data_IF_365324856375
#
_entry.id   IF_365324856375
#
_cell.length_a   1.000
_cell.length_b   1.000
_cell.length_c   1.000
_cell.angle_alpha   90.00
_cell.angle_beta   90.00
_cell.angle_gamma   90.00
#
_symmetry.space_group_name_H-M   'P 1'
#
loop_
_entity.id
_entity.type
_entity.pdbx_description
1 polymer ?
#
# COMPACT_ATOMS: atom_id res chain seq x y z
N UNK A 1 8.81 -0.43 20.33
CA UNK A 1 7.89 0.02 20.84
C UNK A 1 7.38 -0.52 19.40
N UNK A 2 5.97 -1.17 19.52
CA UNK A 2 4.61 -1.49 18.17
C UNK A 2 4.53 -0.02 17.33
N UNK A 3 4.56 1.21 18.20
CA UNK A 3 3.97 2.27 17.32
C UNK A 3 4.91 2.74 16.65
N UNK A 4 6.42 2.45 16.85
CA UNK A 4 7.81 2.73 16.34
C UNK A 4 7.48 1.71 15.50
N UNK A 5 7.93 0.88 15.19
CA UNK A 5 7.76 0.21 13.68
C UNK A 5 6.52 0.20 13.20
N UNK A 6 5.35 0.43 13.67
CA UNK A 6 4.31 1.11 12.72
C UNK A 6 4.74 1.71 11.83
N UNK A 7 5.42 3.20 12.44
CA UNK A 7 5.82 3.92 11.77
C UNK A 7 6.75 3.78 10.89
N UNK A 8 7.90 3.13 11.25
CA UNK A 8 9.04 2.55 9.77
C UNK A 8 8.05 2.00 8.83
N UNK A 9 7.40 1.05 8.72
CA UNK A 9 6.61 0.23 8.32
C UNK A 9 6.38 1.25 7.28
N UNK A 10 5.21 2.21 7.84
CA UNK A 10 4.36 3.03 6.81
C UNK A 10 5.12 4.40 6.20
N UNK A 11 6.33 4.60 7.15
CA UNK A 11 7.25 5.23 6.37
C UNK A 11 7.16 6.95 7.16
N UNK A 12 6.61 7.49 8.35
CA UNK A 12 6.20 8.18 8.98
C UNK A 12 7.45 8.74 9.82
N UNK A 13 8.76 7.91 10.30
CA UNK A 13 9.78 7.84 11.21
C UNK A 13 10.23 9.65 11.00
N UNK A 14 10.28 10.13 9.84
CA UNK A 14 11.14 10.80 9.43
C UNK A 14 10.56 12.18 9.78
N UNK A 15 9.13 12.48 9.41
CA UNK A 15 8.35 12.83 9.90
C UNK A 15 7.81 13.29 11.11
N UNK A 16 8.03 12.32 12.22
CA UNK A 16 7.84 11.91 13.70
C UNK A 16 8.75 13.12 14.28
N UNK A 17 9.82 12.52 13.78
CA UNK A 17 11.10 12.52 14.34
C UNK A 17 11.63 14.61 13.77
N UNK A 18 11.00 15.02 12.98
CA UNK A 18 10.76 16.29 12.80
C UNK A 18 10.50 17.36 13.85
N UNK A 19 8.96 16.47 14.54
CA UNK A 19 8.23 17.53 14.94
C UNK A 19 8.68 17.91 16.26
N UNK A 20 8.41 18.73 17.05
CA UNK A 20 8.31 19.03 18.07
C UNK A 20 8.15 18.02 19.21
N UNK A 21 6.51 18.13 19.07
CA UNK A 21 6.47 16.94 19.92
C UNK A 21 6.11 15.33 19.63
N UNK A 22 7.23 15.38 18.38
CA UNK A 22 7.30 13.66 18.30
C UNK A 22 5.82 13.00 17.90
N UNK A 23 5.66 11.84 18.24
CA UNK A 23 4.26 11.12 17.95
C UNK A 23 3.12 11.96 18.97
N UNK A 24 3.30 13.03 20.20
CA UNK A 24 2.62 13.54 20.80
C UNK A 24 1.59 14.88 19.68
N UNK A 25 2.55 15.06 18.60
CA UNK A 25 1.69 16.07 17.89
C UNK A 25 0.45 15.75 17.74
N UNK A 26 -0.61 17.23 17.84
CA UNK A 26 -2.25 17.04 17.91
C UNK A 26 -1.89 17.38 15.67
N UNK A 27 -3.05 16.36 15.33
CA UNK A 27 -3.59 16.44 13.92
C UNK A 27 -4.79 16.75 13.53
N UNK A 28 -5.23 17.25 14.67
CA UNK A 28 -6.95 17.25 13.94
C UNK A 28 -7.86 16.16 14.14
N UNK A 29 -9.04 16.35 13.93
CA UNK A 29 -9.68 14.69 14.27
C UNK A 29 -9.73 14.42 12.76
N UNK A 30 -9.51 15.14 11.50
CA UNK A 30 -9.52 13.82 10.23
C UNK A 30 -7.89 14.36 9.99
N UNK A 31 -7.14 14.44 10.78
CA UNK A 31 -5.61 14.22 10.12
C UNK A 31 -5.60 15.77 9.43
N UNK A 32 -6.00 17.01 9.70
CA UNK A 32 -6.18 18.42 8.80
C UNK A 32 -4.86 19.04 8.69
N UNK A 33 -4.00 18.73 9.88
CA UNK A 33 -2.63 18.93 9.45
C UNK A 33 -1.77 18.63 8.81
N UNK A 34 -1.91 17.23 8.45
CA UNK A 34 -1.20 16.02 7.58
C UNK A 34 -1.70 16.56 5.85
N UNK A 35 -0.75 15.91 5.38
CA UNK A 35 -0.71 15.88 3.88
C UNK A 35 -1.50 14.60 3.77
N UNK A 36 -1.72 14.90 2.35
CA UNK A 36 -3.09 13.55 1.47
C UNK A 36 -1.98 12.06 2.16
N UNK A 37 -0.80 12.15 1.63
CA UNK A 37 0.61 11.03 1.32
C UNK A 37 0.20 10.69 3.02
N UNK A 38 1.19 11.93 3.77
CA UNK A 38 0.87 11.79 5.25
C UNK A 38 -0.20 10.79 6.05
N UNK A 39 -1.16 11.12 5.89
CA UNK A 39 -2.28 10.64 6.21
C UNK A 39 -2.78 9.12 5.90
N UNK A 40 -2.31 9.26 4.08
CA UNK A 40 -2.21 7.60 3.82
C UNK A 40 -0.92 6.54 4.92
N UNK A 41 -0.23 7.36 5.02
CA UNK A 41 1.03 6.70 5.97
C UNK A 41 0.22 6.47 7.35
N UNK A 42 -0.76 6.97 8.08
CA UNK A 42 -0.95 7.06 9.17
C UNK A 42 -1.98 5.70 9.29
N UNK A 43 -2.82 6.07 8.17
CA UNK A 43 -3.90 4.86 7.82
C UNK A 43 -2.79 2.92 7.21
N UNK A 44 -1.50 3.55 7.19
CA UNK A 44 -0.74 2.34 7.28
C UNK A 44 -0.13 1.63 8.40
N UNK A 45 0.25 2.68 8.98
CA UNK A 45 0.50 2.33 10.41
C UNK A 45 -0.12 2.01 11.50
N UNK A 46 -1.86 2.14 11.07
CA UNK A 46 -2.88 1.82 12.09
C UNK A 46 -2.93 0.61 11.44
N UNK A 47 -2.80 0.08 10.50
CA UNK A 47 -3.42 -1.03 9.60
C UNK A 47 -2.36 -2.01 9.98
N UNK A 48 -0.78 -1.55 10.12
CA UNK A 48 0.37 -2.74 10.76
C UNK A 48 0.16 -2.85 12.26
N UNK A 49 -0.11 -1.93 13.06
CA UNK A 49 0.23 -1.55 14.22
C UNK A 49 -0.01 -2.97 15.53
N UNK A 50 -0.95 -3.80 14.88
CA UNK A 50 -1.42 -4.82 15.56
C UNK A 50 -0.82 -6.29 15.14
N UNK A 51 0.06 -5.95 14.35
CA UNK A 51 0.52 -6.89 13.29
C UNK A 51 -0.05 -8.38 12.93
N UNK A 52 -1.10 -7.88 12.19
CA UNK A 52 -1.98 -8.89 11.79
C UNK A 52 -1.72 -9.79 10.59
N UNK A 53 -2.11 -11.16 10.58
CA UNK A 53 -1.44 -12.16 9.54
C UNK A 53 -2.03 -11.70 8.15
N UNK A 54 -2.80 -11.27 8.08
CA UNK A 54 -3.28 -10.51 6.45
C UNK A 54 -4.04 -9.10 6.70
N UNK A 55 -3.36 -8.40 5.64
CA UNK A 55 -3.27 -6.94 5.46
C UNK A 55 -4.26 -6.82 4.02
N UNK A 56 -5.15 -5.56 4.56
CA UNK A 56 -6.06 -5.75 2.98
C UNK A 56 -5.56 -3.74 2.50
N UNK A 57 -5.27 -3.63 2.00
CA UNK A 57 -5.19 -2.40 1.61
C UNK A 57 -6.04 -1.80 0.02
N UNK A 58 -6.91 -0.30 0.32
CA UNK A 58 -7.02 0.41 -1.16
C UNK A 58 -6.31 1.28 -0.94
N UNK A 59 -6.04 1.58 -2.78
CA UNK A 59 -5.29 2.63 -2.89
C UNK A 59 -4.47 2.94 -2.24
N UNK A 60 -3.37 2.16 -2.12
CA UNK A 60 -2.56 2.55 -0.43
C UNK A 60 -1.86 3.51 -0.91
N UNK A 61 -1.26 3.93 -2.03
CA UNK A 61 -0.22 4.96 -2.54
C UNK A 61 -0.65 6.13 -3.47
N UNK A 62 -1.76 6.18 -3.02
CA UNK A 62 -2.79 6.89 -4.46
C UNK A 62 -2.15 8.73 -3.91
N UNK A 63 -2.04 8.88 -3.05
CA UNK A 63 -1.47 10.38 -2.89
C UNK A 63 0.30 10.24 -2.27
N UNK A 64 0.61 9.40 -2.71
CA UNK A 64 2.50 9.72 -2.56
C UNK A 64 3.00 9.79 -4.01
N UNK A 65 4.11 10.65 -3.81
CA UNK A 65 4.65 10.20 -5.20
C UNK A 65 5.99 8.62 -5.43
N UNK A 66 6.57 9.07 -6.83
CA UNK A 66 7.15 7.93 -6.83
C UNK A 66 8.12 7.56 -6.24
N UNK A 67 9.09 8.61 -5.74
CA UNK A 67 10.26 8.13 -4.51
C UNK A 67 9.65 7.35 -3.33
N UNK A 68 8.55 8.34 -2.48
CA UNK A 68 7.56 7.86 -1.38
C UNK A 68 7.11 6.15 -1.72
N UNK A 69 6.54 6.16 -2.79
CA UNK A 69 5.85 4.58 -3.22
C UNK A 69 7.22 3.82 -3.42
N UNK A 70 8.02 4.41 -3.63
CA UNK A 70 9.17 3.07 -4.02
C UNK A 70 9.65 2.80 -2.91
N UNK A 71 9.91 3.59 -1.89
CA UNK A 71 10.24 3.20 -0.25
C UNK A 71 9.71 2.48 0.15
N UNK A 72 7.97 3.05 0.21
CA UNK A 72 6.79 1.90 1.07
C UNK A 72 7.04 0.70 0.51
N UNK A 73 7.44 0.48 -1.06
CA UNK A 73 7.01 -0.79 -1.40
C UNK A 73 8.18 -1.98 -0.96
N UNK A 74 9.49 -1.58 -1.11
CA UNK A 74 10.55 -1.20 -0.02
C UNK A 74 10.27 -2.03 1.21
N UNK A 75 9.77 -1.33 2.23
CA UNK A 75 9.22 -1.55 3.60
C UNK A 75 8.30 -2.88 3.88
N UNK A 76 7.11 -2.44 3.21
CA UNK A 76 6.34 -3.48 2.91
C UNK A 76 6.33 -5.09 2.17
N UNK A 77 7.18 -5.11 1.48
CA UNK A 77 7.73 -6.29 0.73
C UNK A 77 8.59 -7.19 2.20
N UNK A 78 9.55 -6.00 3.13
CA UNK A 78 9.89 -6.46 3.69
C UNK A 78 9.36 -7.18 5.00
N UNK A 79 8.08 -6.16 5.88
CA UNK A 79 6.93 -6.68 6.50
C UNK A 79 6.12 -7.91 6.25
N UNK A 80 5.57 -7.53 4.82
CA UNK A 80 4.89 -8.66 4.82
C UNK A 80 5.35 -10.25 4.14
N UNK A 81 6.55 -10.54 4.71
CA UNK A 81 7.25 -11.96 4.04
C UNK A 81 6.59 -12.55 3.93
N UNK A 82 5.81 -13.17 5.21
CA UNK A 82 5.37 -14.25 5.92
C UNK A 82 3.74 -14.05 6.36
N UNK A 83 2.88 -12.85 5.40
CA UNK A 83 1.62 -12.13 5.61
C UNK A 83 0.89 -12.62 4.17
N UNK A 84 -0.12 -12.71 4.44
CA UNK A 84 -1.26 -12.64 3.47
C UNK A 84 -1.41 -10.85 3.49
N UNK A 85 -1.04 -10.73 1.88
CA UNK A 85 -1.10 -9.14 1.56
C UNK A 85 -1.95 -9.14 0.39
N UNK A 86 -3.35 -8.21 0.31
CA UNK A 86 -4.35 -8.41 -0.74
C UNK A 86 -4.03 -6.51 -1.06
N UNK A 87 -3.59 -6.19 -1.82
CA UNK A 87 -4.23 -4.86 -2.04
C UNK A 87 -4.90 -4.53 -3.47
N UNK A 88 -5.70 -3.82 -3.54
CA UNK A 88 -6.77 -3.56 -4.34
C UNK A 88 -6.26 -1.74 -5.04
N UNK A 89 -5.76 -1.66 -6.28
CA UNK A 89 -5.22 -0.88 -6.91
C UNK A 89 -5.27 -0.58 -8.98
N UNK A 90 -5.12 0.19 -9.46
CA UNK A 90 -5.12 0.36 -10.57
C UNK A 90 -3.30 1.16 -10.94
N UNK A 91 -2.65 1.25 -9.76
CA UNK A 91 -1.60 1.48 -10.17
C UNK A 91 -0.26 0.35 -10.73
N UNK A 92 -0.08 0.46 -12.09
CA UNK A 92 0.45 -0.54 -12.35
C UNK A 92 2.20 -0.35 -11.67
N UNK A 93 2.53 0.31 -10.87
CA UNK A 93 3.80 0.37 -10.00
C UNK A 93 3.93 -0.49 -9.07
N UNK A 94 2.78 -1.02 -8.50
CA UNK A 94 2.33 -2.12 -7.41
C UNK A 94 2.56 -3.61 -7.56
N UNK A 95 2.38 -3.84 -9.32
CA UNK A 95 2.20 -5.26 -9.65
C UNK A 95 3.27 -5.76 -9.31
N UNK A 96 4.44 -5.24 -9.22
CA UNK A 96 5.79 -6.02 -8.55
C UNK A 96 6.02 -6.37 -7.43
N UNK A 97 5.05 -6.27 -6.17
CA UNK A 97 4.72 -6.62 -4.97
C UNK A 97 4.05 -7.66 -5.06
N UNK A 98 3.15 -8.23 -6.10
CA UNK A 98 2.22 -9.07 -6.27
C UNK A 98 2.58 -10.96 -6.47
N UNK A 99 2.57 -11.56 -5.89
CA UNK A 99 2.87 -12.74 -6.33
C UNK A 99 1.95 -13.87 -7.64
N UNK A 100 0.47 -12.94 -7.26
CA UNK A 100 -0.85 -12.86 -7.87
C UNK A 100 -1.57 -12.04 -8.32
N UNK A 101 -1.95 -12.10 -9.49
CA UNK A 101 -2.57 -11.00 -9.95
C UNK A 101 -4.47 -11.06 -10.14
N UNK A 102 -5.36 -10.77 -9.56
CA UNK A 102 -6.48 -10.66 -9.95
C UNK A 102 -7.02 -9.39 -10.84
N UNK A 103 -7.46 -9.86 -11.93
CA UNK A 103 -8.26 -8.60 -13.04
C UNK A 103 -9.63 -8.24 -12.93
N UNK A 104 -9.94 -7.47 -12.25
CA UNK A 104 -11.42 -7.30 -12.24
C UNK A 104 -11.97 -6.34 -13.43
N UNK A 105 -12.99 -6.68 -14.07
CA UNK A 105 -13.59 -5.48 -14.97
C UNK A 105 -15.11 -5.30 -14.89
N UNK A 106 -16.24 -4.86 -14.64
CA UNK A 106 -17.17 -4.83 -14.73
C UNK A 106 -17.97 -5.34 -13.97
N UNK A 107 -17.44 -5.56 -12.55
CA UNK A 107 -17.51 -6.81 -11.65
C UNK A 107 -17.46 -7.88 -11.34
N UNK A 108 -16.50 -8.49 -12.94
CA UNK A 108 -16.43 -9.80 -12.95
C UNK A 108 -14.75 -10.12 -13.34
N UNK A 109 -14.13 -11.22 -12.39
CA UNK A 109 -12.76 -11.24 -12.63
C UNK A 109 -12.47 -11.65 -14.03
N UNK A 110 -11.78 -11.16 -14.70
CA UNK A 110 -11.41 -11.34 -16.34
C UNK A 110 -10.18 -11.80 -15.83
N UNK A 111 -9.25 -12.20 -15.11
CA UNK A 111 -8.06 -13.06 -15.27
C UNK A 111 -7.86 -13.70 -13.97
N UNK A 112 -7.10 -14.24 -13.91
CA UNK A 112 -6.65 -14.24 -12.33
C UNK A 112 -5.63 -15.40 -12.07
N UNK A 113 -3.99 -15.12 -11.84
CA UNK A 113 -2.90 -16.59 -11.96
C UNK A 113 -1.67 -15.66 -11.67
N UNK A 114 -0.62 -16.15 -11.55
CA UNK A 114 0.56 -15.90 -11.24
C UNK A 114 0.81 -14.41 -11.95
N UNK A 115 1.56 -13.56 -11.49
CA UNK A 115 2.02 -12.25 -12.00
C UNK A 115 2.48 -12.65 -13.63
N UNK A 116 3.12 -12.88 -13.81
CA UNK A 116 3.99 -13.31 -15.14
C UNK A 116 3.01 -13.62 -15.91
N UNK A 117 2.30 -14.49 -15.62
CA UNK A 117 1.10 -14.82 -16.54
C UNK A 117 -0.03 -13.51 -16.90
N UNK A 118 -0.33 -13.15 -16.14
CA UNK A 118 -1.35 -11.70 -16.09
C UNK A 118 -0.97 -10.89 -17.04
N UNK A 119 0.39 -10.24 -16.17
CA UNK A 119 0.79 -9.22 -17.02
C UNK A 119 1.31 -9.70 -18.58
N UNK A 120 1.58 -10.64 -18.88
CA UNK A 120 1.95 -10.92 -19.69
C UNK A 120 0.50 -11.56 -21.25
N UNK A 121 -0.69 -11.99 -20.53
CA UNK A 121 -2.01 -11.51 -20.73
C UNK A 121 -2.40 -9.99 -21.36
N UNK A 122 -1.84 -9.12 -20.04
CA UNK A 122 -2.68 -7.63 -20.78
C UNK A 122 -1.95 -7.03 -21.63
N UNK A 123 -0.52 -7.49 -21.46
CA UNK A 123 0.24 -6.73 -22.70
C UNK A 123 -0.13 -7.40 -23.92
N UNK A 124 -0.44 -8.51 -24.22
CA UNK A 124 -0.60 -8.99 -25.70
C UNK A 124 -2.00 -8.83 -25.86
N UNK A 125 -2.90 -8.27 -24.89
CA UNK A 125 -4.25 -8.41 -25.27
C UNK A 125 -5.02 -8.90 -25.35
N UNK A 126 -5.09 -10.49 -24.68
CA UNK A 126 -5.94 -11.01 -23.98
C UNK A 126 -6.68 -11.29 -23.28
N UNK A 127 -6.57 -10.36 -21.98
CA UNK A 127 -7.18 -9.91 -21.53
C UNK A 127 -8.21 -8.75 -21.93
N UNK A 128 -9.28 -9.04 -22.75
CA UNK A 128 -10.14 -7.92 -23.50
C UNK A 128 -10.80 -6.85 -22.11
N UNK A 129 -11.29 -5.84 -22.11
CA UNK A 129 -12.75 -5.20 -21.69
C UNK A 129 -13.45 -5.73 -22.04
N UNK A 130 -14.46 -6.64 -21.05
CA UNK A 130 -15.70 -6.76 -21.35
C UNK A 130 -16.60 -6.21 -22.44
N UNK A 131 -17.31 -6.73 -23.78
CA UNK A 131 -17.91 -6.12 -24.09
C UNK A 131 -19.29 -6.39 -23.60
#
# INVERSE_FOLDING_TARGET
>A
SAIVHAAEVAGLTQFVNRHPQGFDMLIGERGESLSGGQRQEVAIARAVLMDPPILLMDEPTSAMDFSTEHQFKLRLRQHAAHKTVVIVTHRTSLIELADRIIVMDDGRIVADGPRESVVEALQSGKVGRAQ
#
